data_IF_134573197234
#
_entry.id   IF_134573197234
#
_cell.length_a   1.000
_cell.length_b   1.000
_cell.length_c   1.000
_cell.angle_alpha   90.00
_cell.angle_beta   90.00
_cell.angle_gamma   90.00
#
_symmetry.space_group_name_H-M   'P 1'
#
loop_
_entity.id
_entity.type
_entity.pdbx_description
1 polymer ?
#
# COMPACT_ATOMS: atom_id res chain seq x y z
N UNK A 1 -4.53 13.28 5.88
CA UNK A 1 -5.07 13.29 7.42
C UNK A 1 -5.38 15.04 8.33
N UNK A 2 -5.27 15.66 7.35
CA UNK A 2 -5.36 17.57 8.12
C UNK A 2 -6.47 17.34 8.59
N UNK A 3 -7.45 17.00 7.78
CA UNK A 3 -9.28 17.20 7.80
C UNK A 3 -9.56 16.75 9.35
N UNK A 4 -8.94 15.47 9.64
CA UNK A 4 -9.61 14.80 10.38
C UNK A 4 -8.83 14.68 11.77
N UNK A 5 -8.20 16.06 12.25
CA UNK A 5 -6.98 15.25 13.37
C UNK A 5 -7.46 15.18 14.53
N UNK A 6 -8.84 14.98 15.17
CA UNK A 6 -9.09 14.15 16.19
C UNK A 6 -9.84 12.71 15.63
N UNK A 7 -9.90 12.10 14.47
CA UNK A 7 -10.35 11.02 14.36
C UNK A 7 -9.33 9.92 14.73
N UNK A 8 -8.37 10.40 15.26
CA UNK A 8 -7.26 9.35 16.14
C UNK A 8 -7.11 9.45 17.69
N UNK A 9 -8.12 10.08 18.03
CA UNK A 9 -8.84 10.18 19.30
C UNK A 9 -8.88 8.92 19.95
N UNK A 10 -8.08 8.32 21.12
CA UNK A 10 -8.65 6.97 21.97
C UNK A 10 -10.11 7.27 22.49
N UNK A 11 -10.31 8.18 22.71
CA UNK A 11 -11.61 8.42 23.86
C UNK A 11 -12.76 8.30 22.82
N UNK A 12 -12.46 8.80 21.72
CA UNK A 12 -14.13 8.26 20.47
C UNK A 12 -14.20 6.97 20.21
N UNK A 13 -12.83 6.22 19.67
CA UNK A 13 -12.65 5.25 19.45
C UNK A 13 -12.35 3.83 20.33
N UNK A 14 -11.89 4.10 20.94
CA UNK A 14 -11.31 3.00 22.19
C UNK A 14 -10.07 2.68 22.16
N UNK A 15 -9.73 2.28 22.98
CA UNK A 15 -7.90 1.81 23.05
C UNK A 15 -7.72 0.56 22.10
N UNK A 16 -8.60 -0.50 21.53
CA UNK A 16 -8.04 -1.53 20.97
C UNK A 16 -8.41 -1.14 19.60
N UNK A 17 -9.45 -0.44 19.34
CA UNK A 17 -9.28 -0.02 17.98
C UNK A 17 -8.76 1.08 17.25
N UNK A 18 -7.94 1.79 18.25
CA UNK A 18 -7.36 2.73 18.17
C UNK A 18 -5.94 2.36 17.46
N UNK A 19 -5.41 1.26 18.27
CA UNK A 19 -4.24 0.60 18.53
C UNK A 19 -4.27 -0.51 17.14
N UNK A 20 -4.97 -1.19 16.72
CA UNK A 20 -5.47 -1.74 15.17
C UNK A 20 -5.86 -0.44 13.98
N UNK A 21 -5.95 0.59 14.22
CA UNK A 21 -6.03 1.39 13.45
C UNK A 21 -4.60 2.13 12.88
N UNK A 22 -4.13 2.37 14.31
CA UNK A 22 -2.42 3.36 14.24
C UNK A 22 -1.99 2.11 13.38
N UNK A 23 -1.61 0.83 13.63
CA UNK A 23 -0.72 -0.24 13.73
C UNK A 23 -1.39 -1.22 11.97
N UNK A 24 -2.41 -1.01 11.79
CA UNK A 24 -2.52 -1.61 10.29
C UNK A 24 -3.02 -0.38 9.43
N UNK A 25 -3.70 0.46 10.54
CA UNK A 25 -4.25 1.83 8.76
C UNK A 25 -2.91 2.33 8.47
N UNK A 26 -2.05 3.15 9.73
CA UNK A 26 -0.88 4.34 9.18
C UNK A 26 0.24 3.23 8.99
N UNK A 27 0.87 2.73 9.75
CA UNK A 27 2.26 1.85 9.76
C UNK A 27 2.07 0.93 9.19
N UNK A 28 1.44 -0.21 8.31
CA UNK A 28 1.33 -0.76 7.50
C UNK A 28 0.99 -0.38 6.30
N UNK A 29 0.20 0.51 6.07
CA UNK A 29 -0.39 1.18 4.43
C UNK A 29 0.65 2.07 4.11
N UNK A 30 1.51 3.09 5.14
CA UNK A 30 2.28 4.38 4.78
C UNK A 30 3.59 4.15 4.79
N UNK A 31 3.62 3.68 6.07
CA UNK A 31 5.43 3.57 6.51
C UNK A 31 6.08 2.24 6.02
N UNK A 32 5.62 1.45 5.48
CA UNK A 32 6.11 0.23 5.15
C UNK A 32 5.99 0.57 3.42
N UNK A 33 5.41 0.89 2.80
CA UNK A 33 5.91 0.97 1.28
C UNK A 33 7.06 2.27 1.32
N UNK A 34 7.03 3.15 1.44
CA UNK A 34 8.22 4.28 2.32
C UNK A 34 9.35 3.61 2.62
N UNK A 35 9.30 2.78 3.42
CA UNK A 35 10.53 1.95 4.16
C UNK A 35 11.20 0.84 2.71
N UNK A 36 10.31 0.31 1.93
CA UNK A 36 10.60 -0.71 1.16
C UNK A 36 10.95 -0.20 -0.16
N UNK A 37 10.56 0.96 -0.37
CA UNK A 37 11.81 2.16 -1.16
C UNK A 37 12.72 2.52 -0.78
N UNK A 38 13.14 3.11 0.00
CA UNK A 38 14.11 3.36 0.59
C UNK A 38 15.40 1.90 0.75
N UNK A 39 15.11 1.23 1.28
CA UNK A 39 15.72 0.48 1.03
C UNK A 39 16.20 -0.96 0.34
N UNK A 40 15.17 -0.26 -0.82
CA UNK A 40 15.77 -0.57 -2.63
C UNK A 40 16.57 0.04 -3.09
N UNK A 41 16.32 1.65 -2.91
CA UNK A 41 17.10 2.39 -2.91
C UNK A 41 18.28 2.21 -2.43
N UNK A 42 18.38 1.89 -1.36
CA UNK A 42 19.69 2.57 -0.61
C UNK A 42 20.95 0.87 -0.69
N UNK A 43 20.23 -0.22 -1.08
CA UNK A 43 21.12 -1.33 -1.50
C UNK A 43 21.18 -1.01 -2.90
N UNK A 44 20.29 -0.50 -3.93
CA UNK A 44 20.82 -0.24 -5.25
C UNK A 44 21.93 0.51 -5.54
N UNK A 45 22.21 1.31 -4.78
CA UNK A 45 23.29 2.24 -4.09
C UNK A 45 24.84 2.07 -3.66
N UNK A 46 24.79 0.77 -3.02
CA UNK A 46 25.63 0.07 -1.93
C UNK A 46 26.51 -0.66 -2.67
N UNK A 47 25.43 -1.78 -3.02
CA UNK A 47 25.81 -3.44 -3.54
C UNK A 47 25.87 -3.59 -5.16
N UNK A 48 26.64 -4.13 -5.50
CA UNK A 48 26.86 -4.72 -7.24
C UNK A 48 25.67 -5.06 -7.70
N UNK A 49 25.41 -4.70 -8.94
CA UNK A 49 24.12 -5.26 -9.62
C UNK A 49 24.02 -6.91 -9.38
N UNK A 50 24.61 -7.75 -9.26
CA UNK A 50 24.86 -9.04 -9.39
C UNK A 50 24.06 -9.36 -7.82
N UNK A 51 24.40 -9.08 -7.08
CA UNK A 51 24.23 -8.96 -5.29
C UNK A 51 22.64 -8.46 -5.10
N UNK A 52 22.41 -7.06 -5.81
CA UNK A 52 21.12 -6.40 -6.02
C UNK A 52 19.95 -6.94 -6.56
N UNK A 53 20.48 -7.78 -7.81
CA UNK A 53 19.51 -8.59 -8.47
C UNK A 53 18.97 -9.92 -7.76
N UNK A 54 20.07 -10.91 -6.64
CA UNK A 54 19.81 -11.86 -5.91
C UNK A 54 19.04 -11.32 -4.86
N UNK A 55 18.87 -10.09 -4.16
CA UNK A 55 18.37 -9.89 -2.87
C UNK A 55 16.55 -9.45 -3.79
N UNK A 56 16.59 -8.78 -4.88
CA UNK A 56 15.23 -9.01 -5.70
C UNK A 56 14.54 -10.03 -5.37
N UNK A 57 15.08 -11.05 -6.57
CA UNK A 57 14.75 -12.28 -6.06
C UNK A 57 14.28 -12.93 -4.66
N UNK A 58 14.96 -12.77 -3.98
CA UNK A 58 14.76 -13.34 -2.79
C UNK A 58 13.46 -12.54 -2.02
N UNK A 59 13.32 -11.26 -2.21
CA UNK A 59 12.00 -10.55 -1.94
C UNK A 59 11.30 -10.96 -2.57
N UNK A 60 10.88 -11.37 -4.12
CA UNK A 60 10.14 -11.54 -4.98
C UNK A 60 9.55 -13.07 -4.21
N UNK A 61 10.47 -13.89 -3.85
CA UNK A 61 10.08 -15.10 -3.13
C UNK A 61 9.29 -14.68 -2.22
N UNK A 62 9.53 -14.20 -1.10
CA UNK A 62 9.24 -13.88 -0.19
C UNK A 62 7.70 -13.30 0.02
N UNK A 63 7.55 -12.30 -0.84
CA UNK A 63 6.06 -12.01 -1.06
C UNK A 63 5.60 -12.74 -1.75
N UNK A 64 5.61 -13.57 -2.74
CA UNK A 64 5.23 -14.74 -3.26
C UNK A 64 4.57 -15.87 -2.55
N UNK A 65 5.68 -16.28 -1.64
CA UNK A 65 4.68 -17.12 0.24
C UNK A 65 3.50 -16.27 0.47
N UNK A 66 3.95 -15.05 1.02
CA UNK A 66 3.07 -14.46 1.64
C UNK A 66 1.59 -14.49 1.17
N UNK A 67 2.02 -13.68 -0.25
CA UNK A 67 0.55 -14.17 -1.21
C UNK A 67 -0.50 -15.15 -1.13
N UNK A 68 0.77 -16.29 -1.79
CA UNK A 68 -0.16 -17.61 -1.69
C UNK A 68 -0.57 -17.97 -0.36
N UNK A 69 0.10 -17.75 0.88
CA UNK A 69 -0.63 -18.20 2.25
C UNK A 69 -1.62 -17.59 2.42
N UNK A 70 -2.07 -15.69 2.06
CA UNK A 70 -2.89 -15.55 2.22
C UNK A 70 -4.44 -15.72 1.37
N UNK A 71 -3.95 -15.75 0.04
CA UNK A 71 -4.65 -16.63 -0.38
C UNK A 71 -5.40 -17.92 -0.44
N UNK A 72 -4.55 -18.74 -0.10
CA UNK A 72 -4.87 -20.32 0.71
C UNK A 72 -5.81 -19.90 1.79
N UNK A 73 -5.63 -19.00 2.30
CA UNK A 73 -6.45 -19.07 3.57
C UNK A 73 -8.05 -18.06 2.80
N UNK A 74 -8.15 -17.93 1.87
CA UNK A 74 -9.03 -16.96 1.24
C UNK A 74 -9.72 -17.62 0.84
N UNK A 75 -9.15 -18.87 -0.19
CA UNK A 75 -9.77 -20.15 -0.64
C UNK A 75 -10.26 -20.87 0.26
N UNK A 76 -9.74 -21.49 1.32
CA UNK A 76 -10.86 -22.05 2.61
C UNK A 76 -11.85 -21.12 3.10
N UNK A 77 -11.89 -19.87 3.95
CA UNK A 77 -12.73 -19.56 4.53
C UNK A 77 -13.59 -18.86 3.83
N UNK A 78 -13.66 -17.97 2.60
CA UNK A 78 -14.31 -17.03 2.07
C UNK A 78 -14.54 -17.60 0.82
N UNK A 79 -14.11 -18.43 -0.12
CA UNK A 79 -14.49 -18.94 -1.19
C UNK A 79 -15.44 -19.80 -1.99
N UNK A 80 -16.93 -19.04 -2.24
CA UNK A 80 -17.99 -19.99 -2.63
C UNK A 80 -17.93 -20.15 -3.95
N UNK A 81 -16.87 -19.98 -4.59
CA UNK A 81 -16.50 -20.33 -5.93
C UNK A 81 -15.24 -20.82 -6.73
N UNK A 82 -15.03 -21.79 -5.98
CA UNK A 82 -13.61 -22.15 -5.66
C UNK A 82 -12.89 -22.55 -6.91
N UNK A 83 -13.99 -23.25 -7.86
CA UNK A 83 -13.43 -23.82 -9.36
C UNK A 83 -12.56 -22.42 -10.63
N UNK A 84 -13.33 -21.37 -10.38
CA UNK A 84 -13.15 -19.66 -10.99
C UNK A 84 -12.07 -19.31 -10.23
N UNK A 85 -11.88 -18.94 -8.88
CA UNK A 85 -11.08 -18.71 -8.36
C UNK A 85 -9.88 -19.40 -8.26
N UNK A 86 -9.73 -20.74 -8.52
CA UNK A 86 -8.35 -21.62 -8.87
C UNK A 86 -8.12 -21.03 -9.81
N UNK A 87 -8.59 -20.66 -11.24
CA UNK A 87 -7.80 -19.99 -12.47
C UNK A 87 -7.07 -18.74 -12.00
N UNK A 88 -7.20 -17.70 -10.90
CA UNK A 88 -6.31 -16.89 -10.73
C UNK A 88 -4.80 -17.49 -10.14
N UNK A 89 -5.06 -18.75 -9.65
CA UNK A 89 -3.75 -18.82 -8.86
C UNK A 89 -2.65 -18.86 -10.11
N UNK A 90 -2.73 -18.86 -11.55
CA UNK A 90 -1.93 -19.03 -12.46
C UNK A 90 -1.35 -17.48 -12.39
N UNK A 91 -2.19 -16.30 -11.76
CA UNK A 91 -1.56 -14.65 -12.26
C UNK A 91 -1.42 -14.60 -10.90
N UNK A 92 -0.51 -15.66 -9.85
CA UNK A 92 -0.16 -14.82 -8.25
C UNK A 92 1.36 -15.27 -8.72
N UNK A 93 2.12 -15.58 -9.44
CA UNK A 93 3.50 -15.11 -9.84
C UNK A 93 3.80 -14.05 -10.45
N UNK A 94 2.97 -13.17 -10.96
CA UNK A 94 3.00 -11.57 -11.19
C UNK A 94 2.12 -10.89 -10.30
N UNK A 95 1.94 -11.56 -8.99
CA UNK A 95 1.27 -10.73 -8.23
C UNK A 95 2.48 -9.90 -7.70
N UNK A 96 3.60 -10.76 -6.93
CA UNK A 96 4.77 -9.56 -6.09
C UNK A 96 5.41 -8.82 -7.18
N UNK A 97 4.92 -8.79 -8.57
CA UNK A 97 6.07 -7.73 -9.24
C UNK A 97 5.03 -6.73 -9.42
N UNK A 98 3.72 -6.74 -9.72
CA UNK A 98 2.40 -5.72 -9.46
C UNK A 98 2.99 -5.01 -8.55
N UNK A 99 2.52 -5.72 -7.00
CA UNK A 99 2.64 -5.02 -5.81
C UNK A 99 3.73 -4.13 -5.26
N UNK A 100 5.02 -4.27 -6.49
CA UNK A 100 6.63 -3.58 -5.83
C UNK A 100 5.62 -2.66 -6.63
N UNK A 101 5.57 -2.48 -7.41
CA UNK A 101 4.72 -1.53 -8.73
C UNK A 101 4.03 -0.29 -8.19
N UNK A 102 2.81 -1.00 -7.31
CA UNK A 102 2.12 -0.41 -6.51
C UNK A 102 2.52 0.45 -5.11
N UNK A 103 3.51 -0.11 -4.74
CA UNK A 103 4.24 0.34 -3.80
C UNK A 103 4.35 1.89 -3.85
N UNK A 104 5.56 1.06 -5.09
CA UNK A 104 6.02 3.05 -5.87
C UNK A 104 5.19 3.67 -5.97
N UNK A 105 4.03 3.57 -6.35
CA UNK A 105 2.92 4.26 -7.09
C UNK A 105 2.17 5.15 -5.54
N UNK A 106 2.15 4.15 -4.44
CA UNK A 106 1.32 4.20 -3.27
C UNK A 106 2.30 5.46 -2.12
N UNK A 107 3.72 5.00 -2.45
CA UNK A 107 5.10 5.94 -1.95
C UNK A 107 4.45 7.24 -2.78
N UNK A 108 4.54 7.44 -3.74
CA UNK A 108 4.36 8.70 -4.64
C UNK A 108 2.98 9.56 -4.56
N UNK A 109 1.90 8.97 -4.59
CA UNK A 109 0.74 9.42 -3.85
C UNK A 109 0.24 10.28 -2.83
N UNK A 110 1.78 9.44 -1.59
CA UNK A 110 1.38 9.44 -0.33
C UNK A 110 2.00 10.67 0.08
N UNK A 111 3.64 11.07 -1.16
CA UNK A 111 4.33 12.06 -0.96
C UNK A 111 3.56 13.44 -1.80
N UNK A 112 2.60 12.93 -2.44
CA UNK A 112 2.18 14.26 -3.37
C UNK A 112 0.75 14.64 -2.50
N UNK A 113 0.08 13.66 -2.04
CA UNK A 113 -1.27 14.47 -0.78
C UNK A 113 -0.38 15.10 0.99
N UNK A 114 0.81 14.65 0.63
CA UNK A 114 1.78 15.28 1.80
C UNK A 114 2.10 16.91 1.27
N UNK A 115 2.25 16.93 -0.18
CA UNK A 115 2.83 18.09 -0.39
C UNK A 115 1.48 19.30 -0.87
N UNK A 116 0.85 18.28 -2.17
CA UNK A 116 -0.38 18.96 -3.10
C UNK A 116 -1.41 18.51 -2.17
N UNK A 117 -2.62 19.51 -2.02
CA UNK A 117 -3.54 19.02 -1.46
C UNK A 117 -4.71 18.09 -2.51
N UNK A 118 -4.09 16.94 -2.95
CA UNK A 118 -4.68 16.43 -3.93
C UNK A 118 -6.62 15.47 -3.54
N UNK A 119 -6.71 15.71 -2.39
CA UNK A 119 -7.87 15.67 -1.65
C UNK A 119 -8.86 16.97 -2.29
N UNK A 120 -8.27 17.92 -2.57
CA UNK A 120 -9.12 19.54 -2.36
C UNK A 120 -9.79 18.95 -4.03
N UNK A 121 -8.66 18.60 -4.98
CA UNK A 121 -9.26 18.71 -6.29
C UNK A 121 -9.96 17.42 -6.76
N UNK A 122 -10.59 17.08 -5.65
CA UNK A 122 -11.61 15.94 -6.16
C UNK A 122 -12.81 15.93 -7.11
N UNK A 123 -12.73 15.73 -8.43
CA UNK A 123 -13.74 15.88 -9.45
C UNK A 123 -15.50 15.61 -9.33
N UNK A 124 -15.45 15.61 -8.08
CA UNK A 124 -17.07 15.54 -6.77
C UNK A 124 -17.27 16.82 -7.45
N UNK A 125 -16.90 17.85 -6.91
CA UNK A 125 -17.02 19.10 -7.01
C UNK A 125 -17.29 19.94 -7.83
N UNK A 126 -18.69 20.50 -8.26
CA UNK A 126 -18.72 21.55 -9.13
C UNK A 126 -17.60 22.39 -8.98
N UNK A 127 -17.29 22.55 -10.87
CA UNK A 127 -16.11 23.53 -11.30
C UNK A 127 -16.22 24.72 -10.22
N UNK A 128 -17.48 25.34 -10.42
CA UNK A 128 -17.04 27.19 -9.63
C UNK A 128 -16.86 26.61 -8.23
N UNK A 129 -17.00 25.94 -7.57
CA UNK A 129 -16.55 25.50 -6.34
C UNK A 129 -14.42 25.27 -6.63
N UNK A 130 -14.53 24.55 -7.05
CA UNK A 130 -12.84 24.20 -7.82
C UNK A 130 -11.92 25.46 -8.22
N UNK A 131 -12.82 26.12 -8.73
CA UNK A 131 -12.25 27.44 -9.01
C UNK A 131 -12.14 28.46 -8.07
N UNK A 132 -12.45 28.28 -6.91
CA UNK A 132 -11.92 29.08 -5.59
C UNK A 132 -11.08 28.61 -5.05
N UNK A 133 -10.47 27.57 -4.96
CA UNK A 133 -9.57 26.80 -3.91
C UNK A 133 -8.27 27.19 -4.86
N UNK A 134 -7.91 28.37 -5.12
CA UNK A 134 -6.59 28.36 -5.35
C UNK A 134 -5.38 27.86 -4.67
N UNK A 135 -4.87 27.12 -3.99
CA UNK A 135 -4.19 26.98 -3.48
C UNK A 135 -3.38 25.77 -3.28
N UNK A 136 -2.29 25.56 -4.56
CA UNK A 136 -1.19 24.86 -4.38
C UNK A 136 -0.47 24.61 -3.14
#
# INVERSE_FOLDING_TARGET
MRKHRYALNPGLIGWKTFLFTLIYGIWQSIMLPILILVFNIAMFAHVDINEYLALLVVQYIIYLIYALLLYGLFMYMVSERKVQDFKALLFMPLYPFYGLCMRMATVFFTLNELVRRGHEESNMAPWWVLARGKRF
#
